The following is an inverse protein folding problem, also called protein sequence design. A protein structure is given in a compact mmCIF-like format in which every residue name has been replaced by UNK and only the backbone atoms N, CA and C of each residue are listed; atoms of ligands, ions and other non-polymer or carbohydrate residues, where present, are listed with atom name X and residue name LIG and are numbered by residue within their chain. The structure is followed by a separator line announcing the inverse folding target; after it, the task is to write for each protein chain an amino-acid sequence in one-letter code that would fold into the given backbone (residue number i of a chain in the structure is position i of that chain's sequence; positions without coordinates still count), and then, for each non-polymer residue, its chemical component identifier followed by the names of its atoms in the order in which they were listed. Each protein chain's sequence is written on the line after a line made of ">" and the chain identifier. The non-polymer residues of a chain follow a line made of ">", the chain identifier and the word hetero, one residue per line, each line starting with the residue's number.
data_IF_194486414905
#
_entry.id   IF_194486414905
#
_cell.length_a   1.000
_cell.length_b   1.000
_cell.length_c   1.000
_cell.angle_alpha   90.00
_cell.angle_beta   90.00
_cell.angle_gamma   90.00
#
_symmetry.space_group_name_H-M   'P 1'
#
loop_
_entity.id
_entity.type
_entity.pdbx_description
1 polymer ?
#
# COMPACT_ATOMS: atom_id res chain seq x y z
N UNK A 1 67.27 -28.47 16.94
CA UNK A 1 66.97 -27.21 16.85
C UNK A 1 65.39 -27.19 15.60
N UNK A 2 65.57 -27.64 14.62
CA UNK A 2 64.52 -27.87 13.50
C UNK A 2 63.09 -28.24 13.56
N UNK A 3 63.18 -28.91 14.67
CA UNK A 3 61.85 -29.06 14.83
C UNK A 3 60.92 -27.57 15.65
N UNK A 4 61.37 -27.14 16.32
CA UNK A 4 60.96 -25.70 17.07
C UNK A 4 60.82 -24.44 15.58
N UNK A 5 61.67 -24.54 15.05
CA UNK A 5 61.76 -23.82 13.58
C UNK A 5 60.14 -24.85 12.74
N UNK A 6 60.07 -25.37 12.69
CA UNK A 6 58.75 -26.20 12.26
C UNK A 6 57.59 -26.24 13.22
N UNK A 7 57.57 -25.91 14.05
CA UNK A 7 56.40 -25.23 15.24
C UNK A 7 56.04 -23.71 14.92
N UNK A 8 57.04 -23.17 14.88
CA UNK A 8 57.07 -21.66 14.68
C UNK A 8 56.18 -21.23 13.39
N UNK A 9 56.85 -21.77 12.47
CA UNK A 9 55.76 -21.95 11.08
C UNK A 9 54.72 -22.33 10.74
N UNK A 10 53.98 -23.59 11.37
CA UNK A 10 52.83 -23.60 11.77
C UNK A 10 52.24 -22.69 12.53
N UNK A 11 52.64 -21.77 13.63
CA UNK A 11 52.26 -21.09 14.82
C UNK A 11 51.53 -19.71 13.88
N UNK A 12 52.62 -19.24 12.63
CA UNK A 12 52.63 -18.57 12.01
C UNK A 12 51.63 -18.58 10.78
N UNK A 13 51.40 -19.45 10.45
CA UNK A 13 50.53 -20.00 9.28
C UNK A 13 49.17 -20.08 9.81
N UNK A 14 49.08 -20.46 10.95
CA UNK A 14 47.69 -20.97 11.98
C UNK A 14 47.24 -19.12 12.04
N UNK A 15 48.40 -18.16 12.17
CA UNK A 15 47.65 -16.32 12.49
C UNK A 15 47.25 -16.27 11.44
N UNK A 16 47.82 -16.66 9.99
CA UNK A 16 47.55 -15.74 9.06
C UNK A 16 46.14 -15.77 8.47
N UNK A 17 45.89 -17.75 9.14
CA UNK A 17 44.07 -18.11 8.57
C UNK A 17 43.53 -17.56 9.86
N UNK A 18 43.63 -17.51 10.56
CA UNK A 18 42.76 -16.72 11.68
C UNK A 18 42.69 -14.83 11.70
N UNK A 19 43.36 -14.32 11.06
CA UNK A 19 43.67 -13.17 10.34
C UNK A 19 42.87 -12.88 9.12
N UNK A 20 43.12 -13.67 8.21
CA UNK A 20 42.17 -13.95 6.98
C UNK A 20 40.84 -14.55 7.20
N UNK A 21 40.12 -15.17 8.65
CA UNK A 21 38.90 -15.31 8.35
C UNK A 21 38.19 -14.07 9.37
N UNK A 22 38.91 -13.91 10.62
CA UNK A 22 38.12 -12.33 10.80
C UNK A 22 38.43 -11.29 9.68
N UNK A 23 38.84 -11.02 9.31
CA UNK A 23 39.08 -9.90 7.97
C UNK A 23 37.48 -10.12 7.25
N UNK A 24 37.49 -11.53 7.12
CA UNK A 24 36.22 -12.10 5.82
C UNK A 24 34.91 -12.04 6.79
N UNK A 25 34.78 -11.99 8.16
CA UNK A 25 33.57 -12.03 8.79
C UNK A 25 33.58 -10.46 8.78
N UNK A 26 34.52 -9.95 9.33
CA UNK A 26 34.39 -8.01 9.12
C UNK A 26 33.39 -7.62 8.05
N UNK A 27 34.02 -8.19 7.01
CA UNK A 27 33.68 -7.98 5.67
C UNK A 27 32.12 -8.15 5.29
N UNK A 28 31.58 -9.34 5.67
CA UNK A 28 30.39 -9.89 5.41
C UNK A 28 29.61 -9.00 6.45
N UNK A 29 30.22 -8.72 8.22
CA UNK A 29 29.07 -8.20 8.65
C UNK A 29 28.42 -6.65 8.15
N UNK A 30 29.91 -6.34 7.64
CA UNK A 30 30.00 -5.13 7.08
C UNK A 30 28.43 -4.51 6.19
N UNK A 31 28.81 -5.81 4.82
CA UNK A 31 27.45 -5.94 4.45
C UNK A 31 26.05 -5.98 4.58
N UNK A 32 25.59 -7.07 6.03
CA UNK A 32 25.12 -7.17 6.68
C UNK A 32 24.13 -5.99 7.00
N UNK A 33 24.85 -5.21 7.74
CA UNK A 33 24.66 -4.10 8.11
C UNK A 33 23.69 -2.76 7.39
N UNK A 34 24.42 -2.62 6.31
CA UNK A 34 23.91 -2.01 5.06
C UNK A 34 23.01 -2.42 4.59
N UNK A 35 22.86 -3.67 4.36
CA UNK A 35 20.47 -4.66 4.24
C UNK A 35 20.06 -4.16 5.45
N UNK A 36 20.54 -4.54 6.66
CA UNK A 36 19.91 -4.20 7.55
C UNK A 36 19.30 -2.88 7.58
N UNK A 37 20.38 -1.67 7.51
CA UNK A 37 19.58 -0.27 7.23
C UNK A 37 18.87 0.12 6.32
N UNK A 38 18.98 -0.30 4.84
CA UNK A 38 17.73 -0.37 3.89
C UNK A 38 16.71 -0.77 4.30
N UNK A 39 17.07 -2.11 4.95
CA UNK A 39 15.63 -2.61 4.84
C UNK A 39 14.47 -2.15 6.63
N UNK A 40 15.44 -1.44 7.67
CA UNK A 40 14.98 -0.22 8.26
C UNK A 40 14.21 0.78 7.47
N UNK A 41 14.90 1.56 6.50
CA UNK A 41 14.53 2.45 5.59
C UNK A 41 13.20 2.11 5.02
N UNK A 42 12.69 1.47 4.52
CA UNK A 42 11.65 0.12 3.58
C UNK A 42 10.67 0.20 5.11
N UNK A 43 11.25 -0.35 6.13
CA UNK A 43 9.85 -0.09 7.03
C UNK A 43 9.73 1.07 7.63
N UNK A 44 10.40 2.07 7.63
CA UNK A 44 10.07 3.36 7.86
C UNK A 44 9.23 4.08 7.07
N UNK A 45 9.26 3.51 6.06
CA UNK A 45 8.06 4.17 4.48
C UNK A 45 8.88 4.76 3.44
N UNK A 46 9.89 5.07 3.86
CA UNK A 46 10.72 5.20 2.10
C UNK A 46 10.74 4.24 1.07
N UNK A 47 9.82 3.99 0.25
CA UNK A 47 9.39 3.21 -0.35
C UNK A 47 10.81 3.71 -1.77
N UNK A 48 11.16 4.65 -1.99
CA UNK A 48 12.02 5.18 -2.91
C UNK A 48 13.64 4.38 -2.65
N UNK A 49 13.80 4.04 -1.20
CA UNK A 49 15.30 3.67 -1.23
C UNK A 49 15.63 2.10 -1.46
N UNK A 50 15.98 1.98 -3.27
CA UNK A 50 15.86 0.38 -3.49
C UNK A 50 17.18 0.29 -2.68
N UNK A 51 17.41 -1.12 -2.17
CA UNK A 51 18.18 -1.61 -2.01
C UNK A 51 19.55 -2.11 -3.01
N UNK A 52 20.46 -1.40 -2.61
CA UNK A 52 21.59 -1.53 -3.68
C UNK A 52 22.53 -3.03 -3.30
N UNK A 53 21.88 -3.58 -3.56
CA UNK A 53 23.38 -4.96 -3.27
C UNK A 53 24.54 -5.08 -3.90
N UNK A 54 25.67 -5.01 -3.32
CA UNK A 54 26.67 -4.98 -3.32
C UNK A 54 26.82 -6.32 -3.80
N UNK A 55 27.12 -7.24 -4.85
CA UNK A 55 27.92 -8.38 -5.34
C UNK A 55 27.96 -9.28 -4.06
N UNK A 56 26.97 -10.05 -3.57
CA UNK A 56 27.23 -11.25 -3.40
C UNK A 56 25.81 -12.26 -3.49
N UNK A 57 26.24 -12.95 -4.18
CA UNK A 57 25.28 -13.56 -4.67
C UNK A 57 23.89 -13.95 -3.94
N UNK A 58 24.33 -14.34 -2.69
CA UNK A 58 23.36 -15.23 -2.05
C UNK A 58 22.29 -14.13 -1.62
N UNK A 59 23.25 -12.68 -1.58
CA UNK A 59 21.94 -11.60 -0.98
C UNK A 59 21.50 -10.96 -1.95
N UNK A 60 21.63 -10.85 -3.46
CA UNK A 60 21.36 -10.30 -4.20
C UNK A 60 20.13 -10.85 -4.51
N UNK A 61 19.68 -12.38 -4.63
CA UNK A 61 17.93 -12.83 -4.76
C UNK A 61 17.50 -12.01 -3.47
N UNK A 62 17.72 -12.12 -2.02
CA UNK A 62 17.25 -11.60 -1.49
C UNK A 62 16.40 -10.05 -1.51
N UNK A 63 17.75 -9.20 -1.98
CA UNK A 63 17.18 -7.96 -2.10
C UNK A 63 16.18 -7.70 -3.44
N UNK A 64 16.33 -8.68 -4.22
CA UNK A 64 15.16 -8.57 -5.60
C UNK A 64 14.16 -8.94 -4.98
N UNK A 65 13.83 -10.16 -4.73
CA UNK A 65 12.39 -10.40 -3.66
C UNK A 65 11.91 -9.34 -2.56
N UNK A 66 12.74 -8.66 -1.69
CA UNK A 66 12.42 -7.63 -0.97
C UNK A 66 12.14 -6.28 -2.12
N UNK A 67 12.57 -6.05 -3.00
CA UNK A 67 12.69 -4.97 -3.53
C UNK A 67 11.05 -5.13 -4.59
N UNK A 68 10.82 -6.57 -4.64
CA UNK A 68 9.77 -6.80 -5.48
C UNK A 68 8.32 -6.95 -4.94
N UNK A 69 8.31 -7.67 -3.53
CA UNK A 69 7.15 -7.27 -2.31
C UNK A 69 7.17 -5.70 -2.46
N UNK A 70 7.91 -4.71 -1.83
CA UNK A 70 7.87 -3.66 -1.57
C UNK A 70 7.02 -2.83 -3.22
N UNK A 71 7.80 -2.76 -4.37
CA UNK A 71 7.21 -2.44 -6.12
C UNK A 71 5.48 -3.32 -5.88
N UNK A 72 5.35 -4.40 -5.88
CA UNK A 72 4.01 -4.74 -5.15
C UNK A 72 3.17 -4.55 -4.41
N UNK A 73 3.62 -3.86 -2.74
CA UNK A 73 3.00 -3.72 -1.63
C UNK A 73 2.03 -1.94 -2.11
N UNK A 74 3.19 -1.41 -3.03
CA UNK A 74 2.65 0.01 -3.66
C UNK A 74 1.81 -0.04 -4.30
N UNK A 75 2.16 -0.96 -5.01
CA UNK A 75 1.18 -1.04 -6.56
C UNK A 75 -0.22 -1.27 -6.17
N UNK A 76 -0.45 -1.83 -4.76
CA UNK A 76 -1.73 -2.23 -4.49
C UNK A 76 -2.35 -1.00 -3.56
N UNK A 77 -1.18 -0.45 -2.83
CA UNK A 77 -1.71 0.46 -1.86
C UNK A 77 -2.17 1.84 -3.00
N UNK A 78 -1.68 2.07 -4.52
CA UNK A 78 -2.37 2.78 -5.04
C UNK A 78 -3.85 2.57 -5.68
N UNK A 79 -3.63 1.08 -5.99
CA UNK A 79 -4.88 0.53 -6.61
C UNK A 79 -6.29 0.45 -5.56
N UNK A 80 -5.99 0.30 -4.33
CA UNK A 80 -7.04 0.41 -3.08
C UNK A 80 -7.35 1.65 -3.16
N UNK A 81 -6.24 3.11 -3.30
CA UNK A 81 -7.02 4.46 -2.90
C UNK A 81 -7.49 4.96 -3.94
N UNK A 82 -6.83 4.27 -5.23
CA UNK A 82 -8.33 4.39 -6.48
C UNK A 82 -9.31 4.20 -6.24
N UNK A 83 -10.02 2.42 -5.76
CA UNK A 83 -11.26 2.18 -5.85
C UNK A 83 -11.81 2.69 -4.59
N UNK A 84 -11.06 2.85 -3.42
CA UNK A 84 -11.62 4.32 -2.48
C UNK A 84 -12.75 5.23 -3.47
N UNK A 85 -11.92 6.02 -4.03
CA UNK A 85 -11.92 7.38 -4.56
C UNK A 85 -12.63 6.96 -5.62
N UNK A 86 -12.95 6.18 -6.45
CA UNK A 86 -13.65 5.85 -6.91
C UNK A 86 -15.67 5.13 -6.45
N UNK A 87 -15.20 4.34 -5.39
CA UNK A 87 -16.21 4.27 -4.22
C UNK A 87 -17.12 5.63 -4.06
N UNK A 88 -16.05 6.96 -3.87
CA UNK A 88 -16.63 7.91 -2.71
C UNK A 88 -17.34 8.30 -3.95
N UNK A 89 -17.06 8.50 -5.23
CA UNK A 89 -17.54 9.06 -6.28
C UNK A 89 -18.94 8.67 -6.59
N UNK A 90 -19.12 7.43 -6.80
CA UNK A 90 -19.88 6.36 -7.00
C UNK A 90 -21.07 6.63 -5.96
N UNK A 91 -20.84 6.61 -4.55
CA UNK A 91 -21.52 7.31 -3.82
C UNK A 91 -21.99 9.14 -3.67
N UNK A 92 -20.92 9.93 -3.99
CA UNK A 92 -21.91 11.06 -3.67
C UNK A 92 -22.43 11.30 -5.28
N UNK A 93 -22.15 10.55 -6.34
CA UNK A 93 -23.28 10.56 -7.57
C UNK A 93 -24.37 10.04 -7.52
N UNK A 94 -24.82 8.36 -7.17
CA UNK A 94 -26.05 8.36 -6.20
C UNK A 94 -26.51 9.17 -5.16
N UNK A 95 -25.96 9.58 -4.12
CA UNK A 95 -26.99 10.35 -3.47
C UNK A 95 -27.17 11.85 -3.77
N UNK A 96 -26.86 12.16 -5.23
CA UNK A 96 -27.34 13.06 -5.94
C UNK A 96 -28.56 13.14 -6.50
N UNK A 97 -28.17 11.87 -7.63
CA UNK A 97 -28.93 11.26 -8.46
C UNK A 97 -30.70 10.83 -7.34
N UNK A 98 -30.41 10.31 -6.33
CA UNK A 98 -31.44 10.21 -5.11
C UNK A 98 -32.14 11.31 -4.88
N UNK A 99 -31.41 12.39 -4.59
CA UNK A 99 -31.57 13.18 -3.22
C UNK A 99 -32.52 14.29 -4.48
N UNK A 100 -32.60 14.48 -5.63
CA UNK A 100 -32.93 15.36 -6.25
C UNK A 100 -34.47 14.50 -6.68
N UNK A 101 -34.50 13.14 -6.83
CA UNK A 101 -36.40 13.61 -7.57
C UNK A 101 -36.69 12.93 -6.05
N UNK A 102 -35.96 12.70 -5.09
CA UNK A 102 -36.45 12.15 -3.77
C UNK A 102 -37.37 13.87 -3.35
N UNK A 103 -36.61 14.71 -3.61
CA UNK A 103 -37.08 16.27 -2.72
C UNK A 103 -37.80 16.94 -3.47
N UNK A 104 -38.13 16.54 -4.95
CA UNK A 104 -39.71 16.89 -5.85
C UNK A 104 -40.76 16.04 -5.15
N UNK A 105 -40.60 14.38 -4.63
CA UNK A 105 -42.06 13.38 -3.93
C UNK A 105 -42.17 14.56 -2.92
N UNK A 106 -41.37 14.70 -2.13
CA UNK A 106 -41.47 15.37 -0.47
C UNK A 106 -42.29 16.67 -0.87
N UNK A 107 -41.98 17.22 -2.13
CA UNK A 107 -42.83 18.97 -2.23
C UNK A 107 -43.85 18.58 -3.42
N UNK A 108 -44.25 17.56 -4.02
CA UNK A 108 -45.36 17.58 -4.14
C UNK A 108 -46.63 16.70 -3.18
N UNK A 109 -45.86 15.58 -2.33
CA UNK A 109 -46.33 15.37 -1.01
C UNK A 109 -47.25 16.66 -0.18
N UNK A 110 -46.35 17.61 0.50
CA UNK A 110 -45.85 18.80 0.96
C UNK A 110 -46.96 19.54 0.62
N UNK A 111 -47.46 19.72 -0.43
CA UNK A 111 -48.07 20.60 -1.16
C UNK A 111 -49.45 20.17 -1.52
N UNK A 112 -50.00 18.48 -1.20
CA UNK A 112 -51.24 18.42 -1.05
C UNK A 112 -51.96 18.27 0.04
N UNK A 113 -50.23 17.93 1.16
CA UNK A 113 -50.67 17.88 2.93
C UNK A 113 -51.01 19.13 3.33
N UNK A 114 -50.79 20.39 2.99
CA UNK A 114 -50.93 21.63 3.32
C UNK A 114 -52.26 22.18 2.58
N UNK A 115 -52.67 21.10 1.79
CA UNK A 115 -54.01 21.39 0.62
C UNK A 115 -53.76 22.93 0.41
N UNK A 116 -52.46 22.85 0.03
CA UNK A 116 -51.93 24.33 -1.16
C UNK A 116 -52.56 23.93 -2.56
N UNK A 117 -52.98 22.87 -2.67
CA UNK A 117 -53.72 22.60 -4.24
C UNK A 117 -54.76 21.56 -3.43
N UNK A 118 -56.00 22.02 -4.71
CA UNK A 118 -57.19 21.17 -4.35
C UNK A 118 -58.39 20.54 -5.10
N UNK A 119 -58.99 19.85 -5.35
CA UNK A 119 -59.47 19.41 -6.22
C UNK A 119 -58.70 17.85 -7.53
N UNK A 120 -58.92 18.41 -8.84
CA UNK A 120 -58.35 17.84 -9.87
C UNK A 120 -56.73 18.30 -9.75
N UNK A 121 -55.85 19.22 -9.31
CA UNK A 121 -54.74 19.30 -9.38
C UNK A 121 -53.92 18.21 -7.90
N UNK A 122 -55.02 18.62 -7.45
CA UNK A 122 -54.41 17.45 -5.77
C UNK A 122 -53.74 15.91 -6.66
N UNK A 123 -55.17 15.36 -6.99
CA UNK A 123 -55.02 14.10 -7.74
C UNK A 123 -53.94 14.00 -9.01
N UNK A 124 -53.42 14.95 -9.79
CA UNK A 124 -52.51 15.24 -10.71
C UNK A 124 -50.98 15.26 -9.64
N UNK A 125 -51.35 15.48 -8.59
CA UNK A 125 -49.38 15.70 -8.09
C UNK A 125 -49.77 14.65 -7.44
N UNK A 126 -50.62 13.39 -6.73
CA UNK A 126 -50.35 12.63 -6.59
C UNK A 126 -49.81 11.76 -7.58
N UNK A 127 -50.90 11.56 -8.54
CA UNK A 127 -50.37 10.53 -9.91
C UNK A 127 -48.62 10.63 -10.53
N UNK A 128 -48.51 12.12 -10.16
CA UNK A 128 -46.97 12.90 -10.71
C UNK A 128 -46.48 12.15 -9.82
N UNK A 129 -46.22 12.30 -8.58
CA UNK A 129 -45.59 11.75 -7.36
C UNK A 129 -45.15 10.34 -7.45
N UNK A 130 -46.34 9.13 -7.57
CA UNK A 130 -46.60 8.13 -7.70
C UNK A 130 -45.73 7.72 -8.74
N UNK A 131 -45.84 8.18 -10.27
CA UNK A 131 -44.95 7.64 -11.32
C UNK A 131 -43.45 7.97 -11.67
N UNK A 132 -43.22 8.87 -10.64
CA UNK A 132 -41.29 9.05 -10.30
C UNK A 132 -41.49 8.26 -9.12
N UNK A 133 -42.34 8.08 -8.03
CA UNK A 133 -41.17 7.11 -7.57
C UNK A 133 -41.61 5.24 -8.05
N UNK A 134 -42.42 5.00 -8.86
CA UNK A 134 -42.09 4.05 -9.81
C UNK A 134 -40.92 4.01 -10.88
N UNK A 135 -40.46 5.31 -11.25
CA UNK A 135 -39.33 5.57 -12.08
C UNK A 135 -37.56 5.78 -11.68
N UNK A 136 -37.95 5.29 -10.02
CA UNK A 136 -36.77 5.89 -9.22
C UNK A 136 -36.10 4.13 -9.03
#
# INVERSE_FOLDING_TARGET
>A
MEVNLYLLLALWIALLVIAYLLAKLHRVRGQLSLIKDALADIKNGNLNRRVLARESDLTKQICYDINEIAMGSQARLIQQKQSEQAYKRLMTSLSHDVKTPLASLVGYLEAVESKMVTGAEQEEYIRVATEKAHHL
#
